data_IF_986706172460
#
_entry.id   IF_986706172460
#
_cell.length_a   1.000
_cell.length_b   1.000
_cell.length_c   1.000
_cell.angle_alpha   90.00
_cell.angle_beta   90.00
_cell.angle_gamma   90.00
#
_symmetry.space_group_name_H-M   'P 1'
#
loop_
_entity.id
_entity.type
_entity.pdbx_description
1 polymer ?
#
# COMPACT_ATOMS: atom_id res chain seq x y z
N UNK A 1 -22.33 -21.18 -8.15
CA UNK A 1 -20.80 -21.90 -7.72
C UNK A 1 -20.57 -21.31 -5.96
N UNK A 2 -20.34 -22.15 -5.19
CA UNK A 2 -20.04 -21.78 -4.02
C UNK A 2 -18.76 -21.00 -3.03
N UNK A 3 -17.72 -20.42 -4.42
CA UNK A 3 -16.48 -19.78 -3.90
C UNK A 3 -16.92 -18.57 -4.76
N UNK A 4 -17.05 -17.37 -3.64
CA UNK A 4 -16.82 -15.90 -4.24
C UNK A 4 -16.11 -15.30 -4.43
N UNK A 5 -14.60 -15.02 -3.81
CA UNK A 5 -13.58 -14.87 -4.35
C UNK A 5 -12.37 -15.73 -3.83
N UNK A 6 -11.15 -15.59 -4.16
CA UNK A 6 -9.49 -16.16 -3.34
C UNK A 6 -8.40 -15.67 -3.54
N UNK A 7 -7.61 -15.74 -3.23
CA UNK A 7 -6.61 -14.83 -3.11
C UNK A 7 -5.43 -16.08 -3.71
N UNK A 8 -4.33 -15.63 -4.08
CA UNK A 8 -3.05 -16.15 -4.04
C UNK A 8 -2.16 -15.63 -3.83
N UNK A 9 -1.67 -16.43 -2.72
CA UNK A 9 -0.58 -15.49 -1.75
C UNK A 9 1.03 -15.89 -2.36
N UNK A 10 1.35 -14.00 -2.74
CA UNK A 10 2.50 -14.12 -3.11
C UNK A 10 3.87 -13.37 -1.85
N UNK A 11 5.24 -14.21 -2.48
CA UNK A 11 5.51 -14.34 -3.72
C UNK A 11 5.51 -15.83 -3.85
N UNK A 12 5.18 -15.82 -5.50
CA UNK A 12 5.50 -17.49 -5.76
C UNK A 12 6.95 -17.91 -5.61
N UNK A 13 7.55 -19.06 -5.47
CA UNK A 13 8.73 -19.84 -6.06
C UNK A 13 8.86 -19.01 -7.89
N UNK A 14 10.14 -18.59 -7.38
CA UNK A 14 10.90 -18.31 -8.61
C UNK A 14 10.77 -18.74 -10.38
N UNK A 15 10.61 -20.31 -10.41
CA UNK A 15 10.20 -20.76 -11.53
C UNK A 15 8.77 -20.81 -11.90
N UNK A 16 7.93 -20.30 -10.87
CA UNK A 16 6.66 -20.33 -11.64
C UNK A 16 6.64 -18.87 -11.60
N UNK A 17 5.71 -18.50 -12.88
CA UNK A 17 5.42 -17.20 -13.48
C UNK A 17 4.24 -16.54 -12.96
N UNK A 18 4.16 -15.78 -12.34
CA UNK A 18 3.37 -14.50 -11.22
C UNK A 18 2.47 -14.38 -11.93
N UNK A 19 2.55 -13.57 -13.15
CA UNK A 19 1.38 -13.08 -14.04
C UNK A 19 0.65 -14.00 -14.66
N UNK A 20 1.25 -14.92 -15.34
CA UNK A 20 0.22 -15.82 -15.73
C UNK A 20 -0.51 -16.78 -14.73
N UNK A 21 -0.44 -17.11 -13.32
CA UNK A 21 -1.23 -17.22 -12.00
C UNK A 21 -2.13 -16.29 -11.87
N UNK A 22 -1.73 -14.85 -11.73
CA UNK A 22 -2.92 -14.19 -11.98
C UNK A 22 -4.05 -13.82 -12.41
N UNK A 23 -3.40 -13.71 -13.77
CA UNK A 23 -4.90 -14.10 -14.98
C UNK A 23 -5.11 -15.02 -15.00
N UNK A 24 -4.93 -16.16 -14.63
CA UNK A 24 -5.91 -17.10 -14.24
C UNK A 24 -7.38 -17.36 -13.93
N UNK A 25 -6.86 -16.13 -12.90
CA UNK A 25 -7.88 -15.65 -11.57
C UNK A 25 -9.22 -15.46 -12.35
N UNK A 26 -10.37 -15.73 -12.15
CA UNK A 26 -11.21 -14.85 -12.81
C UNK A 26 -11.58 -13.58 -12.54
N UNK A 27 -11.82 -12.11 -12.98
CA UNK A 27 -11.76 -11.17 -12.32
C UNK A 27 -12.70 -10.67 -11.65
N UNK A 28 -13.85 -10.75 -11.35
CA UNK A 28 -15.12 -11.18 -10.58
C UNK A 28 -14.76 -12.01 -9.41
N UNK A 29 -13.86 -12.57 -9.19
CA UNK A 29 -13.40 -13.10 -8.13
C UNK A 29 -12.14 -13.20 -7.46
N UNK A 30 -11.54 -12.13 -8.26
CA UNK A 30 -10.07 -11.44 -7.44
C UNK A 30 -10.40 -10.76 -6.64
N UNK A 31 -10.08 -11.03 -5.30
CA UNK A 31 -10.48 -10.22 -4.13
C UNK A 31 -9.33 -9.77 -3.89
N UNK A 32 -8.17 -10.23 -4.38
CA UNK A 32 -6.77 -9.46 -3.87
C UNK A 32 -6.58 -8.35 -4.91
N UNK A 33 -7.46 -7.87 -6.45
CA UNK A 33 -7.01 -6.81 -7.30
C UNK A 33 -6.16 -6.40 -8.29
N UNK A 34 -5.55 -8.34 -8.21
CA UNK A 34 -4.27 -7.73 -8.94
C UNK A 34 -4.30 -8.23 -10.68
N UNK A 35 -5.27 -8.91 -10.94
CA UNK A 35 -5.93 -9.49 -12.30
C UNK A 35 -5.91 -7.83 -12.75
N UNK A 36 -5.36 -8.41 -14.20
CA UNK A 36 -4.76 -7.22 -15.43
C UNK A 36 -6.27 -6.54 -15.59
N UNK A 37 -7.52 -7.05 -15.42
CA UNK A 37 -8.94 -6.18 -15.69
C UNK A 37 -9.22 -5.51 -14.42
N UNK A 38 -9.02 -5.74 -13.45
CA UNK A 38 -9.46 -4.95 -12.01
C UNK A 38 -8.31 -3.55 -11.86
N UNK A 39 -7.08 -3.89 -12.36
CA UNK A 39 -5.89 -3.14 -12.27
C UNK A 39 -6.19 -1.97 -13.42
N UNK A 40 -6.25 -2.27 -14.70
CA UNK A 40 -7.32 -1.55 -15.51
C UNK A 40 -8.44 -0.81 -15.46
N UNK A 41 -9.31 -1.30 -14.70
CA UNK A 41 -10.50 -0.62 -14.49
C UNK A 41 -10.34 0.30 -13.27
N UNK A 42 -9.57 0.23 -12.81
CA UNK A 42 -9.22 0.85 -11.22
C UNK A 42 -8.18 2.14 -11.90
N UNK A 43 -7.15 2.07 -13.00
CA UNK A 43 -6.81 3.13 -13.75
C UNK A 43 -7.60 4.12 -14.58
N UNK A 44 -8.92 3.64 -14.48
CA UNK A 44 -9.71 4.36 -15.46
C UNK A 44 -11.10 4.71 -14.50
N UNK A 45 -11.00 4.54 -12.64
CA UNK A 45 -11.66 4.80 -12.02
C UNK A 45 -12.93 4.36 -11.77
N UNK A 46 -13.31 3.28 -12.83
CA UNK A 46 -14.42 1.75 -13.02
C UNK A 46 -14.41 1.37 -11.46
N UNK A 47 -15.85 0.89 -11.46
CA UNK A 47 -16.07 -0.41 -10.31
C UNK A 47 -15.27 -1.81 -10.38
N UNK A 48 -14.43 -1.98 -9.55
CA UNK A 48 -13.63 -3.02 -9.74
C UNK A 48 -13.13 -3.48 -8.16
N UNK A 49 -12.55 -4.68 -7.96
CA UNK A 49 -11.73 -4.69 -6.40
C UNK A 49 -10.49 -4.39 -6.78
N UNK A 50 -10.52 -3.18 -5.83
CA UNK A 50 -8.91 -2.44 -5.21
C UNK A 50 -8.31 -3.56 -4.49
N UNK A 51 -6.69 -3.53 -5.00
CA UNK A 51 -5.53 -4.11 -3.96
C UNK A 51 -5.88 -3.49 -2.78
N UNK A 52 -5.98 -5.10 -2.08
CA UNK A 52 -6.26 -4.86 -0.58
C UNK A 52 -4.91 -3.40 0.46
N UNK A 53 -3.82 -4.18 0.24
CA UNK A 53 -3.47 -2.82 0.72
C UNK A 53 -3.78 -1.23 0.32
N UNK A 54 -3.17 -0.58 -0.72
CA UNK A 54 -3.93 0.07 -0.84
C UNK A 54 -5.25 0.65 -0.52
N UNK A 55 -6.19 -0.13 -0.82
CA UNK A 55 -7.62 -0.02 0.07
C UNK A 55 -7.21 0.69 1.61
N UNK A 56 -6.49 -0.54 2.19
CA UNK A 56 -6.85 -0.14 3.63
C UNK A 56 -5.97 1.03 3.97
N UNK A 57 -4.86 1.64 3.08
CA UNK A 57 -4.12 2.68 3.23
C UNK A 57 -5.32 4.19 2.68
N UNK A 58 -6.05 3.61 1.89
CA UNK A 58 -7.29 5.20 1.73
C UNK A 58 -7.88 5.11 2.72
N UNK A 59 -8.51 3.41 3.17
CA UNK A 59 -8.81 3.44 4.79
C UNK A 59 -8.41 4.28 6.01
N UNK A 60 -7.22 4.40 6.09
CA UNK A 60 -6.79 4.90 6.83
C UNK A 60 -6.75 6.04 7.07
N UNK A 61 -6.02 6.63 5.64
CA UNK A 61 -6.59 8.26 5.68
C UNK A 61 -7.71 8.57 5.92
N UNK A 62 -8.90 7.83 5.42
CA UNK A 62 -10.31 8.32 5.38
C UNK A 62 -10.35 8.57 7.15
N UNK A 63 -10.40 7.42 7.71
CA UNK A 63 -10.37 6.88 8.93
C UNK A 63 -10.10 8.20 9.95
N UNK A 64 -8.58 8.36 9.79
CA UNK A 64 -7.81 9.74 10.87
C UNK A 64 -8.12 11.10 10.32
N UNK A 65 -9.20 10.91 9.45
CA UNK A 65 -9.65 12.35 8.80
C UNK A 65 -8.82 13.23 8.15
N UNK A 66 -7.42 12.09 7.74
CA UNK A 66 -6.15 13.40 6.74
C UNK A 66 -6.76 13.67 5.63
N UNK A 67 -6.98 14.93 5.58
CA UNK A 67 -7.30 15.50 4.43
C UNK A 67 -5.94 15.73 3.16
N UNK A 68 -6.54 15.17 1.64
CA UNK A 68 -5.93 14.72 0.80
C UNK A 68 -5.53 15.25 -0.66
N UNK A 69 -6.51 16.67 -0.25
CA UNK A 69 -7.00 17.20 -1.52
C UNK A 69 -5.78 18.17 -1.49
N UNK A 70 -5.31 18.18 -2.91
CA UNK A 70 -3.94 19.21 -3.59
C UNK A 70 -2.89 19.21 -2.85
N UNK A 71 -2.79 17.91 -1.82
CA UNK A 71 -1.64 17.48 -1.16
C UNK A 71 -0.64 16.92 -2.21
N UNK A 72 0.77 16.96 -2.13
CA UNK A 72 1.75 16.42 -2.60
C UNK A 72 2.17 14.79 -1.95
N UNK A 73 1.76 13.96 -2.51
CA UNK A 73 1.68 12.75 -2.17
C UNK A 73 3.42 12.33 -2.86
N UNK A 74 4.16 11.20 -2.03
CA UNK A 74 4.64 10.91 -2.86
C UNK A 74 5.37 9.27 -2.25
N UNK A 75 5.24 8.47 -3.02
CA UNK A 75 5.10 7.25 -3.47
C UNK A 75 6.68 6.42 -3.30
N UNK A 76 7.10 5.68 -2.34
CA UNK A 76 8.39 5.02 -2.71
C UNK A 76 7.90 3.37 -2.93
N UNK A 77 7.89 3.32 -4.28
CA UNK A 77 7.87 1.99 -4.71
C UNK A 77 7.07 1.73 -5.70
N UNK A 78 7.12 0.83 -6.89
CA UNK A 78 5.94 0.93 -7.69
C UNK A 78 5.72 -0.51 -8.23
N UNK A 79 5.31 -1.53 -7.35
CA UNK A 79 5.29 -2.55 -7.40
C UNK A 79 3.69 -2.52 -8.11
N UNK A 80 3.33 -3.94 -8.93
CA UNK A 80 2.11 -3.47 -9.63
C UNK A 80 0.85 -3.85 -8.31
N UNK A 81 1.68 -4.42 -6.54
CA UNK A 81 0.44 -4.64 -5.78
C UNK A 81 -0.13 -3.55 -5.05
N UNK A 82 1.53 -3.02 -4.87
CA UNK A 82 1.37 -1.65 -3.54
C UNK A 82 1.14 -0.05 -4.37
N UNK A 83 2.66 0.03 -5.01
CA UNK A 83 2.91 1.19 -5.22
C UNK A 83 2.34 1.95 -6.39
N UNK A 84 2.04 1.10 -7.73
CA UNK A 84 1.37 2.08 -8.83
C UNK A 84 0.06 1.80 -8.57
N UNK A 85 -0.98 1.00 -7.28
CA UNK A 85 -2.12 1.43 -6.91
C UNK A 85 -2.09 2.48 -6.22
N UNK A 86 -0.94 2.76 -5.54
CA UNK A 86 -1.71 3.59 -4.48
C UNK A 86 -1.39 4.98 -5.03
N UNK A 87 -0.81 4.86 -6.34
CA UNK A 87 -0.33 6.68 -6.97
C UNK A 87 -1.83 6.79 -7.86
N UNK A 88 -2.22 5.55 -8.47
CA UNK A 88 -3.97 5.77 -9.38
C UNK A 88 -4.80 6.18 -8.22
N UNK A 89 -4.66 5.37 -6.71
CA UNK A 89 -5.91 6.12 -5.86
C UNK A 89 -5.38 7.52 -5.16
N UNK A 90 -4.36 7.89 -4.73
CA UNK A 90 -4.32 9.07 -4.55
C UNK A 90 -4.42 10.37 -5.39
N UNK A 91 -4.32 9.78 -6.43
CA UNK A 91 -4.48 11.00 -7.61
C UNK A 91 -5.93 10.94 -8.40
N UNK A 92 -6.67 10.20 -8.47
CA UNK A 92 -7.72 10.11 -8.89
C UNK A 92 -9.21 10.98 -8.28
N UNK A 93 -9.54 11.51 -8.64
CA UNK A 93 -10.66 12.26 -7.85
C UNK A 93 -11.93 11.64 -7.22
N UNK A 94 -11.81 12.29 -5.89
CA UNK A 94 -12.41 11.72 -4.69
C UNK A 94 -11.84 12.36 -3.50
N UNK A 95 -12.64 11.33 -2.16
CA UNK A 95 -12.16 12.05 -1.13
C UNK A 95 -11.92 10.11 -0.26
N UNK A 96 -10.30 9.91 -0.28
CA UNK A 96 -9.42 10.40 -0.12
C UNK A 96 -8.75 9.85 -1.99
N UNK A 97 -8.00 11.05 -2.30
CA UNK A 97 -7.94 11.49 -3.42
C UNK A 97 -7.26 12.72 -3.34
N UNK A 98 -7.38 13.59 -4.72
CA UNK A 98 -6.98 14.69 -5.29
C UNK A 98 -5.49 14.78 -4.97
N UNK A 99 -4.90 14.31 -4.52
CA UNK A 99 -3.47 14.20 -4.57
C UNK A 99 -2.15 14.49 -5.63
N UNK A 100 -1.75 15.57 -5.75
CA UNK A 100 -0.60 15.42 -6.77
C UNK A 100 0.18 14.39 -6.21
N UNK A 101 0.88 13.31 -7.52
CA UNK A 101 1.44 12.08 -7.26
C UNK A 101 2.95 12.36 -7.68
N UNK A 102 3.89 11.99 -6.98
CA UNK A 102 5.07 11.85 -7.54
C UNK A 102 5.48 10.35 -7.12
N UNK A 103 5.80 9.04 -7.83
CA UNK A 103 6.16 7.65 -7.67
C UNK A 103 7.79 7.80 -8.11
N UNK A 104 9.13 7.46 -7.24
CA UNK A 104 9.59 7.04 -6.40
C UNK A 104 9.99 5.60 -6.92
N UNK A 105 11.64 5.13 -6.90
CA UNK A 105 12.16 3.90 -7.19
C UNK A 105 13.57 4.00 -7.23
N UNK A 106 14.23 3.07 -7.12
CA UNK A 106 15.73 2.66 -6.93
C UNK A 106 16.40 3.69 -8.09
N UNK A 107 16.31 3.97 -8.85
CA UNK A 107 16.88 4.54 -10.18
C UNK A 107 16.41 6.15 -9.55
N UNK A 108 15.53 6.47 -9.19
CA UNK A 108 15.24 7.97 -9.19
C UNK A 108 16.17 8.56 -8.52
N UNK A 109 17.11 9.68 -9.43
CA UNK A 109 17.95 10.51 -8.54
C UNK A 109 17.70 11.54 -7.88
N UNK A 110 18.38 12.29 -6.22
CA UNK A 110 18.57 12.88 -5.47
C UNK A 110 16.77 12.71 -4.88
N UNK A 111 17.23 11.19 -4.69
CA UNK A 111 15.45 10.50 -3.78
C UNK A 111 15.36 11.59 -2.39
N UNK A 112 16.00 11.89 -1.87
CA UNK A 112 15.40 12.70 -0.67
C UNK A 112 14.97 14.20 -1.00
N UNK A 113 14.95 14.90 -2.27
CA UNK A 113 15.13 16.11 -2.66
C UNK A 113 13.20 16.08 -2.46
N UNK A 114 12.60 14.84 -3.47
CA UNK A 114 11.31 14.57 -3.62
C UNK A 114 10.74 13.91 -2.26
N UNK A 115 11.38 13.50 -1.63
CA UNK A 115 10.64 12.94 -0.05
C UNK A 115 10.29 13.96 0.15
N UNK A 116 11.38 14.85 0.69
CA UNK A 116 10.92 16.40 1.67
C UNK A 116 10.22 17.03 1.21
N UNK A 117 9.25 17.14 -0.03
CA UNK A 117 8.57 17.80 0.00
C UNK A 117 7.17 16.98 0.08
N UNK A 118 7.17 15.80 0.10
CA UNK A 118 5.74 15.09 0.70
C UNK A 118 4.91 16.06 1.55
N UNK A 119 4.03 16.07 1.70
CA UNK A 119 2.92 16.01 2.30
C UNK A 119 2.58 14.69 3.01
N UNK A 120 2.74 13.49 1.93
CA UNK A 120 1.75 12.44 2.43
C UNK A 120 3.19 11.60 1.75
N UNK A 121 3.78 11.11 2.49
CA UNK A 121 4.70 9.84 2.36
C UNK A 121 4.25 8.25 2.35
N UNK A 122 4.17 7.67 1.21
CA UNK A 122 3.87 6.07 1.33
C UNK A 122 5.48 5.46 0.90
N UNK A 123 6.15 4.56 2.07
CA UNK A 123 6.97 3.91 2.18
C UNK A 123 6.46 2.20 1.71
N UNK A 124 6.67 2.17 0.44
CA UNK A 124 6.66 0.64 0.01
C UNK A 124 8.12 -0.52 -0.82
N UNK A 125 9.17 -0.31 -0.15
CA UNK A 125 10.28 -0.35 -1.04
C UNK A 125 10.76 -2.05 -0.20
N UNK A 126 10.59 -2.56 0.85
CA UNK A 126 10.67 -3.50 1.55
C UNK A 126 12.15 -3.97 2.10
N UNK A 127 12.45 -2.72 2.50
CA UNK A 127 14.12 -2.22 2.96
C UNK A 127 14.15 -1.62 4.75
N UNK A 128 14.45 -2.74 5.25
CA UNK A 128 14.27 -1.88 6.90
C UNK A 128 14.65 -0.56 6.97
N UNK A 129 14.64 0.15 7.71
CA UNK A 129 14.44 1.89 8.27
C UNK A 129 15.48 2.48 6.93
N UNK A 130 14.87 2.26 5.33
CA UNK A 130 15.17 2.84 4.39
C UNK A 130 15.04 4.59 4.85
N UNK A 131 13.77 4.97 4.96
CA UNK A 131 13.11 6.38 5.27
C UNK A 131 13.93 7.00 6.21
N UNK A 132 14.88 7.80 6.02
CA UNK A 132 15.21 8.37 7.77
C UNK A 132 15.28 9.90 7.97
N UNK A 133 15.56 10.31 9.13
CA UNK A 133 14.68 11.46 9.51
C UNK A 133 14.52 12.78 8.60
N UNK A 134 15.72 12.68 7.94
CA UNK A 134 16.69 13.94 6.61
C UNK A 134 15.70 13.87 5.79
N UNK A 135 14.83 12.44 5.55
CA UNK A 135 14.31 12.33 3.87
C UNK A 135 12.70 13.05 4.41
N UNK A 136 12.43 13.20 5.29
CA UNK A 136 10.97 13.59 5.56
C UNK A 136 10.76 14.79 5.79
N UNK A 137 9.00 15.75 5.48
CA UNK A 137 9.30 16.88 5.80
C UNK A 137 8.19 17.19 6.71
N UNK A 138 8.52 18.36 8.09
CA UNK A 138 7.93 18.56 8.97
C UNK A 138 6.75 18.50 8.49
N UNK A 139 5.75 17.97 9.63
CA UNK A 139 4.40 17.92 9.63
C UNK A 139 3.88 16.86 8.44
N UNK A 140 4.35 15.90 7.75
CA UNK A 140 3.89 14.99 6.64
C UNK A 140 3.22 13.96 7.63
N UNK A 141 2.52 13.42 7.09
CA UNK A 141 1.89 11.98 7.41
C UNK A 141 2.53 10.98 6.42
N UNK A 142 3.18 9.84 7.55
CA UNK A 142 3.90 8.86 6.74
C UNK A 142 3.39 7.76 6.73
N UNK A 143 2.82 6.68 5.92
CA UNK A 143 2.12 5.89 5.80
C UNK A 143 3.59 4.73 5.37
N UNK A 144 4.03 3.38 6.26
CA UNK A 144 5.23 2.75 6.50
C UNK A 144 4.23 1.45 6.13
N UNK A 145 4.40 1.19 4.45
CA UNK A 145 3.55 -0.19 3.95
C UNK A 145 4.93 -1.50 4.46
N UNK A 146 6.07 -1.30 4.71
CA UNK A 146 7.08 -2.39 4.96
C UNK A 146 7.34 -3.10 5.65
N UNK A 147 6.96 -4.70 5.51
CA UNK A 147 7.36 -5.68 6.58
C UNK A 147 8.58 -6.22 6.68
N UNK A 148 9.56 -6.15 7.57
CA UNK A 148 10.95 -6.58 7.06
C UNK A 148 11.15 -6.86 8.50
N UNK A 149 11.83 -8.54 8.08
CA UNK A 149 12.14 -9.28 9.75
C UNK A 149 13.81 -9.13 9.80
N UNK A 150 13.89 -8.65 11.29
CA UNK A 150 15.59 -8.32 12.06
C UNK A 150 15.76 -9.10 12.86
N UNK A 151 17.07 -9.16 13.27
CA UNK A 151 17.95 -9.95 14.16
C UNK A 151 16.86 -9.34 15.49
N UNK A 152 16.41 -10.00 16.74
CA UNK A 152 16.52 -9.44 18.16
C UNK A 152 16.38 -10.99 18.73
N UNK A 153 17.66 -10.52 19.89
CA UNK A 153 17.73 -11.31 20.86
C UNK A 153 16.68 -11.56 21.60
N UNK A 154 16.06 -10.32 22.12
CA UNK A 154 15.25 -9.83 22.79
C UNK A 154 13.76 -10.59 22.85
N UNK A 155 13.55 -11.45 21.56
CA UNK A 155 12.42 -11.75 21.30
C UNK A 155 12.77 -13.33 21.33
N UNK A 156 11.26 -13.98 21.50
CA UNK A 156 11.37 -15.73 21.33
C UNK A 156 11.86 -16.41 19.98
N UNK A 157 11.22 -15.08 19.32
CA UNK A 157 11.60 -15.96 17.88
C UNK A 157 13.06 -15.71 16.85
N UNK A 158 13.94 -14.91 18.27
CA UNK A 158 15.01 -14.49 18.06
C UNK A 158 14.84 -13.01 16.39
N UNK A 159 13.50 -12.68 16.47
CA UNK A 159 13.51 -11.88 15.08
C UNK A 159 12.32 -10.89 15.64
N UNK A 160 12.38 -9.69 15.30
CA UNK A 160 11.40 -8.84 15.37
C UNK A 160 11.04 -8.29 13.55
N UNK A 161 9.40 -7.30 13.62
CA UNK A 161 8.84 -6.97 12.66
C UNK A 161 9.35 -5.36 12.90
N UNK A 162 9.42 -4.88 11.65
CA UNK A 162 10.17 -3.37 11.19
C UNK A 162 9.60 -3.08 9.78
N UNK A 163 9.11 -1.44 9.85
CA UNK A 163 9.26 -0.82 8.85
C UNK A 163 10.12 -0.39 7.85
N UNK A 164 9.72 -0.14 6.70
CA UNK A 164 10.48 0.99 6.01
C UNK A 164 11.28 1.90 6.54
N UNK A 165 10.42 2.17 7.24
CA UNK A 165 10.86 3.95 7.34
C UNK A 165 11.28 3.77 9.03
N UNK A 166 12.97 4.52 9.46
CA UNK A 166 13.47 4.18 11.02
C UNK A 166 12.30 5.29 11.85
N UNK A 167 11.01 4.65 12.20
CA UNK A 167 10.14 4.89 13.03
C UNK A 167 10.53 5.79 14.44
N UNK A 168 11.06 5.74 15.30
CA UNK A 168 11.85 6.39 16.54
C UNK A 168 12.24 7.61 15.95
N UNK A 169 12.90 7.79 14.64
CA UNK A 169 13.66 8.90 14.46
C UNK A 169 12.72 10.13 13.38
N UNK A 170 11.79 9.23 12.71
CA UNK A 170 10.58 10.14 11.84
C UNK A 170 9.27 10.45 12.88
N UNK A 171 9.07 9.27 13.32
CA UNK A 171 8.04 10.16 14.09
C UNK A 171 7.64 11.53 14.86
N UNK A 172 8.89 11.95 15.23
CA UNK A 172 8.80 13.37 15.98
C UNK A 172 8.63 14.43 15.13
N UNK A 173 8.89 14.10 13.97
CA UNK A 173 8.27 14.72 12.69
C UNK A 173 7.26 14.65 12.13
N UNK A 174 6.41 14.04 12.30
CA UNK A 174 5.20 13.83 11.57
C UNK A 174 3.92 14.30 12.27
N UNK A 175 2.68 14.50 11.54
CA UNK A 175 1.32 14.82 12.17
C UNK A 175 1.00 13.66 12.19
N UNK A 176 1.28 12.25 11.36
CA UNK A 176 0.76 10.94 11.37
C UNK A 176 2.04 10.14 10.83
N UNK A 177 1.73 9.02 11.62
CA UNK A 177 2.86 7.90 11.11
C UNK A 177 2.32 6.59 11.36
N UNK A 178 2.02 5.36 10.62
CA UNK A 178 1.99 4.42 10.65
C UNK A 178 3.18 3.46 11.65
N UNK A 179 2.72 2.51 13.02
CA UNK A 179 3.85 1.85 13.33
C UNK A 179 3.45 0.81 12.31
N UNK A 180 5.19 0.40 12.70
CA UNK A 180 5.46 -1.51 11.83
C UNK A 180 5.42 -2.20 13.44
N UNK A 181 5.02 -3.12 13.69
CA UNK A 181 3.73 -4.15 13.34
C UNK A 181 2.58 -2.63 13.56
N UNK A 182 1.83 -3.27 13.41
CA UNK A 182 0.62 -2.77 13.83
C UNK A 182 -0.80 -1.31 12.86
N UNK A 183 0.32 -1.08 12.06
CA UNK A 183 -0.56 -0.23 10.92
C UNK A 183 -1.12 -0.43 9.62
N UNK A 184 -0.72 -0.41 8.56
CA UNK A 184 -1.16 -1.02 7.54
C UNK A 184 -1.28 -2.33 7.57
N UNK A 185 -0.50 -3.41 8.02
CA UNK A 185 -0.62 -4.64 7.89
C UNK A 185 -2.40 -5.00 8.20
N UNK A 186 -2.97 -5.03 9.37
CA UNK A 186 -4.09 -4.73 9.60
C UNK A 186 -5.31 -4.48 8.81
N UNK A 187 -4.68 -3.63 8.35
CA UNK A 187 -5.95 -3.02 7.06
C UNK A 187 -5.53 -3.64 6.03
N UNK A 188 -4.40 -4.07 5.50
CA UNK A 188 -4.70 -5.12 4.18
C UNK A 188 -5.80 -6.45 4.65
N UNK A 189 -5.93 -6.78 5.81
CA UNK A 189 -6.59 -7.88 6.23
C UNK A 189 -8.13 -7.59 5.66
N UNK A 190 -8.27 -6.55 6.57
CA UNK A 190 -9.71 -5.50 6.98
C UNK A 190 -9.87 -5.17 5.24
N UNK A 191 -9.51 -5.10 4.51
CA UNK A 191 -9.99 -4.29 3.27
C UNK A 191 -10.05 -6.01 2.02
N UNK A 192 -9.30 -7.00 2.52
CA UNK A 192 -9.41 -8.07 2.09
C UNK A 192 -10.70 -8.76 2.10
N UNK A 193 -11.27 -8.68 3.15
CA UNK A 193 -12.71 -9.50 3.99
C UNK A 193 -13.91 -8.31 3.39
N UNK A 194 -13.66 -7.17 3.40
CA UNK A 194 -14.36 -5.98 2.22
C UNK A 194 -14.49 -6.15 0.82
N UNK A 195 -13.86 -6.62 0.22
CA UNK A 195 -13.56 -7.58 -0.96
C UNK A 195 -14.48 -8.60 -1.51
N UNK A 196 -13.85 -9.35 -0.26
CA UNK A 196 -14.61 -10.88 -0.24
C UNK A 196 -16.07 -10.90 0.06
N UNK A 197 -16.49 -9.65 0.76
CA UNK A 197 -17.85 -9.58 0.83
C UNK A 197 -18.86 -8.85 -0.33
N UNK A 198 -17.77 -7.64 -1.08
CA UNK A 198 -18.61 -7.25 -2.31
C UNK A 198 -18.41 -8.23 -3.19
N UNK A 199 -17.67 -9.10 -3.73
CA UNK A 199 -17.88 -10.07 -4.27
C UNK A 199 -18.70 -11.25 -4.23
N UNK A 200 -19.67 -11.29 -2.76
CA UNK A 200 -20.41 -12.03 -2.59
C UNK A 200 -21.47 -11.39 -2.56
N UNK A 201 -22.13 -10.23 -2.60
CA UNK A 201 -22.82 -9.28 -2.81
C UNK A 201 -23.31 -9.54 -4.07
N UNK A 202 -22.25 -9.07 -5.20
CA UNK A 202 -22.31 -9.03 -6.56
C UNK A 202 -23.03 -9.96 -7.30
N UNK A 203 -22.81 -11.22 -6.79
CA UNK A 203 -23.61 -12.57 -7.67
C UNK A 203 -25.18 -12.66 -7.04
N UNK A 204 -25.70 -11.99 -6.13
CA UNK A 204 -27.16 -12.16 -6.10
C UNK A 204 -28.29 -10.79 -6.77
N UNK A 205 -27.43 -9.78 -7.64
CA UNK A 205 -28.38 -8.95 -8.33
C UNK A 205 -27.56 -9.87 -10.04
#
# INVERSE_FOLDING_TARGET
PSVDGFIVQLPLPDHIDDQAVLEAVHPDKDVDGFHPVNAGKMALDLPCFLPATPKGIVSLLDRAGIDTQGKHAVILGRSSIVGTPMALLLRRNGAPGNCTVTVCHSRTQNLAEHTRRADILVAAIGRAHFVTADMVKEDAVVIDVGINRIADASKKSGSRLTGDVDFDDVAPKCSWITPVPGGVGPMTIASLMENTLQACAQKDT
#
